data_IF_974910979707
#
_entry.id   IF_974910979707
#
_cell.length_a   1.000
_cell.length_b   1.000
_cell.length_c   1.000
_cell.angle_alpha   90.00
_cell.angle_beta   90.00
_cell.angle_gamma   90.00
#
_symmetry.space_group_name_H-M   'P 1'
#
loop_
_entity.id
_entity.type
_entity.pdbx_description
1 polymer ?
#
# COMPACT_ATOMS: atom_id res chain seq x y z
N UNK A 1 26.32 -5.64 -59.65
CA UNK A 1 25.19 -6.22 -58.60
C UNK A 1 25.93 -5.67 -56.87
N UNK A 2 24.81 -5.62 -56.81
CA UNK A 2 24.86 -5.06 -55.15
C UNK A 2 25.57 -4.10 -54.59
N UNK A 3 25.36 -2.79 -53.85
CA UNK A 3 24.49 -2.05 -53.26
C UNK A 3 24.37 -2.73 -52.17
N UNK A 4 24.56 -1.74 -50.96
CA UNK A 4 24.10 -0.77 -49.13
C UNK A 4 25.53 -1.62 -48.72
N UNK A 5 25.97 -1.09 -47.52
CA UNK A 5 24.81 -0.06 -46.64
C UNK A 5 25.85 1.09 -46.23
N UNK A 6 25.41 2.45 -46.47
CA UNK A 6 25.68 3.49 -45.55
C UNK A 6 24.91 3.57 -44.07
N UNK A 7 24.98 3.17 -42.91
CA UNK A 7 24.58 3.37 -41.88
C UNK A 7 25.58 4.10 -40.81
N UNK A 8 25.20 5.56 -41.12
CA UNK A 8 25.35 6.06 -39.51
C UNK A 8 25.06 6.00 -38.12
N UNK A 9 25.55 5.47 -37.38
CA UNK A 9 25.28 5.48 -35.94
C UNK A 9 25.81 6.65 -34.97
N UNK A 10 24.33 7.68 -35.38
CA UNK A 10 24.79 8.93 -34.19
C UNK A 10 23.27 7.82 -33.25
N UNK A 11 23.87 7.65 -32.00
CA UNK A 11 23.12 7.64 -30.78
C UNK A 11 23.26 7.86 -29.56
N UNK A 12 23.15 9.40 -29.62
CA UNK A 12 23.18 10.14 -28.03
C UNK A 12 21.88 10.32 -27.37
N UNK A 13 22.71 8.63 -26.18
CA UNK A 13 21.55 8.87 -25.38
C UNK A 13 21.81 9.71 -24.20
N UNK A 14 21.54 11.15 -24.33
CA UNK A 14 21.42 11.92 -22.71
C UNK A 14 19.99 11.61 -22.34
N UNK A 15 19.70 10.62 -21.23
CA UNK A 15 18.32 10.63 -20.50
C UNK A 15 18.63 10.12 -19.39
N UNK A 16 19.87 10.89 -19.00
CA UNK A 16 20.14 11.18 -17.19
C UNK A 16 19.33 12.13 -16.83
N UNK A 17 17.75 12.44 -16.75
CA UNK A 17 17.11 12.90 -16.23
C UNK A 17 17.11 12.22 -14.58
N UNK A 18 17.76 13.59 -13.77
CA UNK A 18 17.92 13.70 -12.63
C UNK A 18 16.67 12.31 -11.37
N UNK A 19 17.54 11.32 -11.47
CA UNK A 19 17.39 10.41 -10.22
C UNK A 19 16.98 11.18 -9.44
N UNK A 20 16.03 12.33 -8.72
CA UNK A 20 16.38 13.78 -7.80
C UNK A 20 15.56 12.54 -6.51
N UNK A 21 16.54 11.95 -5.39
CA UNK A 21 16.47 11.78 -4.30
C UNK A 21 15.24 12.07 -3.66
N UNK A 22 14.33 11.48 -3.37
CA UNK A 22 13.67 11.32 -2.43
C UNK A 22 14.25 10.18 -1.30
N UNK A 23 14.50 10.57 -1.23
CA UNK A 23 15.51 10.06 0.26
C UNK A 23 15.17 10.74 1.00
N UNK A 24 13.90 10.56 1.65
CA UNK A 24 13.28 10.99 3.16
C UNK A 24 13.08 9.26 3.30
N UNK A 25 13.80 8.91 3.86
CA UNK A 25 13.24 7.35 4.32
C UNK A 25 12.07 6.89 4.15
N UNK A 26 11.79 5.41 3.46
CA UNK A 26 10.82 4.99 3.53
C UNK A 26 10.19 4.71 5.04
N UNK A 27 9.28 5.33 5.31
CA UNK A 27 8.54 5.25 6.54
C UNK A 27 7.30 4.52 6.04
N UNK A 28 7.28 3.02 6.04
CA UNK A 28 5.98 2.67 5.89
C UNK A 28 4.90 3.35 6.33
N UNK A 29 4.11 3.95 4.81
CA UNK A 29 2.90 4.76 5.19
C UNK A 29 1.87 3.72 5.74
N UNK A 30 1.64 3.08 6.01
CA UNK A 30 0.85 1.84 6.57
C UNK A 30 0.87 1.89 8.07
N UNK A 31 1.75 2.78 8.23
CA UNK A 31 2.22 2.37 9.79
C UNK A 31 0.98 3.49 10.54
N UNK A 32 -0.20 3.25 11.80
CA UNK A 32 -0.44 4.35 12.33
C UNK A 32 -1.74 3.71 13.03
N UNK A 33 -2.62 4.27 13.17
CA UNK A 33 -3.76 4.09 13.65
C UNK A 33 -4.74 4.63 12.70
N UNK A 34 -5.95 3.99 12.36
CA UNK A 34 -6.60 4.03 11.19
C UNK A 34 -8.22 4.18 11.74
N UNK A 35 -9.09 4.81 11.38
CA UNK A 35 -10.60 4.24 11.65
C UNK A 35 -11.22 4.54 9.95
N UNK A 36 -12.59 3.53 10.18
CA UNK A 36 -13.44 3.63 8.90
C UNK A 36 -13.78 4.79 8.52
N UNK A 37 -13.73 5.34 7.36
CA UNK A 37 -14.20 6.57 6.85
C UNK A 37 -15.30 6.75 6.80
N UNK A 38 -16.18 7.57 7.15
CA UNK A 38 -17.32 8.28 7.38
C UNK A 38 -18.26 8.31 5.79
N UNK A 39 -17.55 8.04 4.76
CA UNK A 39 -17.74 8.40 3.43
C UNK A 39 -18.15 6.40 3.10
N UNK A 40 -17.41 5.88 3.88
CA UNK A 40 -18.01 4.26 3.29
C UNK A 40 -19.54 3.84 2.90
N UNK A 41 -19.71 3.10 2.06
CA UNK A 41 -20.53 2.39 2.27
C UNK A 41 -20.87 1.64 3.03
N UNK A 42 -22.41 0.92 2.95
CA UNK A 42 -22.57 0.05 3.93
C UNK A 42 -22.07 -1.53 4.03
N UNK A 43 -21.73 -2.02 2.80
CA UNK A 43 -21.42 -2.64 2.35
C UNK A 43 -19.44 -2.85 2.19
N UNK A 44 -19.10 -1.40 2.80
CA UNK A 44 -17.82 -1.11 2.81
C UNK A 44 -17.47 -1.59 4.58
N UNK A 45 -18.35 -0.71 5.03
CA UNK A 45 -19.03 -0.96 6.63
C UNK A 45 -18.83 -2.20 7.14
N UNK A 46 -19.53 -3.20 6.63
CA UNK A 46 -19.92 -4.62 6.70
C UNK A 46 -18.30 -5.35 6.42
N UNK A 47 -17.45 -5.19 5.08
CA UNK A 47 -16.28 -5.35 5.24
C UNK A 47 -15.31 -5.24 6.10
N UNK A 48 -15.19 -3.75 6.82
CA UNK A 48 -14.33 -3.62 8.13
C UNK A 48 -14.77 -4.32 9.01
N UNK A 49 -15.80 -5.25 9.30
CA UNK A 49 -15.75 -6.14 10.30
C UNK A 49 -14.79 -7.20 10.52
N UNK A 50 -14.21 -7.70 9.40
CA UNK A 50 -12.71 -8.64 9.10
C UNK A 50 -11.60 -7.35 10.36
N UNK A 51 -11.62 -6.23 10.56
CA UNK A 51 -10.52 -5.59 11.63
C UNK A 51 -11.38 -4.59 12.38
N UNK A 52 -12.46 -4.19 12.13
CA UNK A 52 -13.22 -3.37 13.07
C UNK A 52 -13.04 -2.09 12.53
N UNK A 53 -13.74 -1.33 12.88
CA UNK A 53 -14.54 0.15 13.10
C UNK A 53 -13.06 1.27 13.24
N UNK A 54 -12.43 0.38 13.97
CA UNK A 54 -10.62 0.46 14.13
C UNK A 54 -9.70 -0.38 13.62
N UNK A 55 -8.38 0.12 13.30
CA UNK A 55 -7.11 -0.72 12.99
C UNK A 55 -5.75 0.21 13.16
N UNK A 56 -5.03 -0.84 14.21
CA UNK A 56 -3.56 0.05 14.01
C UNK A 56 -2.43 -0.84 14.13
N UNK A 57 -1.54 -0.32 12.89
CA UNK A 57 -0.63 -1.12 12.15
C UNK A 57 1.10 -0.41 12.87
N UNK A 58 1.58 -1.44 13.30
CA UNK A 58 2.80 -1.29 14.10
C UNK A 58 3.84 -1.39 13.56
N UNK A 59 5.19 -1.92 13.60
CA UNK A 59 6.44 -2.29 13.00
C UNK A 59 6.14 -4.08 12.97
N UNK A 60 5.23 -4.78 13.69
CA UNK A 60 5.34 -6.18 13.78
C UNK A 60 3.89 -6.23 13.95
N UNK A 61 2.69 -5.71 14.11
CA UNK A 61 1.51 -5.97 14.63
C UNK A 61 0.28 -5.18 13.75
N UNK A 62 -0.36 -6.39 13.70
CA UNK A 62 -1.95 -5.72 13.59
C UNK A 62 -2.92 -5.64 14.70
N UNK A 63 -3.32 -4.49 15.01
CA UNK A 63 -4.02 -4.53 16.44
C UNK A 63 -5.66 -3.89 15.74
N UNK A 64 -6.19 -5.18 15.57
CA UNK A 64 -8.10 -4.97 15.32
C UNK A 64 -8.87 -4.37 15.98
N UNK A 65 -9.97 -3.24 15.80
CA UNK A 65 -10.65 -3.16 16.25
C UNK A 65 -11.61 -3.66 16.87
N UNK A 66 -12.06 -4.74 16.63
CA UNK A 66 -13.34 -5.64 16.49
C UNK A 66 -13.10 -6.61 17.95
N UNK A 67 -12.07 -6.16 19.02
CA UNK A 67 -11.99 -6.89 19.93
C UNK A 67 -10.88 -8.50 19.95
N UNK A 68 -10.30 -8.66 18.52
CA UNK A 68 -9.75 -9.99 18.36
C UNK A 68 -8.27 -9.34 18.56
N UNK A 69 -7.48 -10.43 19.41
CA UNK A 69 -6.16 -10.44 19.21
C UNK A 69 -5.37 -9.67 18.31
N UNK A 70 -4.60 -9.25 18.60
CA UNK A 70 -3.51 -8.37 17.87
C UNK A 70 -2.49 -9.42 16.74
N UNK A 71 -2.52 -9.34 15.50
CA UNK A 71 -2.08 -10.33 14.63
C UNK A 71 -0.66 -9.86 14.62
N UNK A 72 0.72 -10.72 14.12
CA UNK A 72 1.89 -10.62 13.91
C UNK A 72 1.74 -10.41 12.66
N UNK A 73 2.20 -9.40 11.86
CA UNK A 73 2.36 -8.44 10.60
C UNK A 73 3.79 -8.65 9.94
N UNK A 74 4.23 -8.48 8.88
CA UNK A 74 5.60 -8.24 8.26
C UNK A 74 4.68 -7.35 6.69
N UNK A 75 5.59 -6.26 6.28
CA UNK A 75 5.72 -5.21 5.11
C UNK A 75 6.05 -5.59 3.93
N UNK A 76 5.66 -5.84 2.80
CA UNK A 76 6.78 -5.43 1.33
C UNK A 76 5.70 -4.48 0.96
N UNK A 77 6.66 -3.95 -0.27
CA UNK A 77 5.81 -2.87 -1.25
C UNK A 77 6.06 -3.41 -2.70
N UNK A 78 5.06 -3.10 -3.31
CA UNK A 78 5.62 -3.08 -4.94
C UNK A 78 5.44 -1.43 -5.61
N UNK A 79 6.43 -1.21 -6.05
CA UNK A 79 5.79 0.34 -6.52
C UNK A 79 5.19 1.01 -4.97
N UNK A 80 4.18 1.72 -5.59
CA UNK A 80 3.14 1.94 -4.59
C UNK A 80 2.30 1.41 -3.60
N UNK A 81 1.95 0.44 -4.05
CA UNK A 81 1.98 -0.48 -3.38
C UNK A 81 2.28 -1.68 -2.36
N UNK A 82 1.49 -1.58 -0.82
CA UNK A 82 1.99 -1.83 0.38
C UNK A 82 1.26 -3.26 0.39
N UNK A 83 1.83 -3.94 1.15
CA UNK A 83 1.16 -5.73 1.29
C UNK A 83 1.30 -5.80 2.55
N UNK A 84 0.43 -5.88 3.39
CA UNK A 84 0.37 -6.46 5.11
C UNK A 84 0.35 -8.09 5.21
N UNK A 85 1.15 -8.59 5.18
CA UNK A 85 1.36 -9.87 5.26
C UNK A 85 1.49 -10.78 6.41
N UNK A 86 0.48 -11.53 6.74
CA UNK A 86 0.33 -12.37 8.30
C UNK A 86 0.94 -13.51 8.54
N UNK A 87 1.20 -13.57 9.63
CA UNK A 87 2.05 -15.14 10.28
C UNK A 87 1.66 -16.02 9.37
N UNK A 88 0.79 -16.35 8.92
CA UNK A 88 0.39 -17.35 7.83
C UNK A 88 0.38 -17.39 6.53
N UNK A 89 1.27 -16.66 6.38
CA UNK A 89 1.83 -16.03 4.26
C UNK A 89 0.79 -15.32 3.84
N UNK A 90 -0.80 -15.51 4.44
CA UNK A 90 -1.67 -14.76 3.56
C UNK A 90 -1.12 -13.06 3.77
N UNK A 91 -1.59 -12.48 2.94
CA UNK A 91 -1.28 -10.86 2.58
C UNK A 91 -2.28 -10.23 1.73
N UNK A 92 -2.75 -9.15 2.12
CA UNK A 92 -3.50 -8.07 1.30
C UNK A 92 -3.11 -6.92 1.20
N UNK A 93 -3.97 -5.67 0.04
CA UNK A 93 -3.09 -4.86 -0.50
C UNK A 93 -3.80 -3.51 0.51
N UNK A 94 -2.81 -2.97 0.50
CA UNK A 94 -2.96 -1.65 1.23
C UNK A 94 -2.20 0.06 0.45
N UNK A 95 -3.22 0.75 0.13
CA UNK A 95 -3.31 2.00 -0.94
C UNK A 95 -3.69 3.08 0.11
N UNK A 96 -1.94 3.58 0.23
CA UNK A 96 -2.48 5.07 1.02
C UNK A 96 -2.26 6.19 0.53
N UNK A 97 -3.01 7.16 0.48
CA UNK A 97 -3.10 8.49 0.05
C UNK A 97 -3.17 9.32 1.06
N UNK A 98 -1.86 10.36 1.03
CA UNK A 98 -2.23 11.32 2.84
C UNK A 98 -2.70 10.70 3.98
N UNK A 99 -3.72 10.78 4.28
CA UNK A 99 -4.69 10.82 5.54
C UNK A 99 -5.67 9.83 4.91
N UNK A 100 -6.06 9.28 4.13
CA UNK A 100 -6.24 8.12 3.60
C UNK A 100 -5.65 6.59 3.15
N UNK A 101 -6.55 5.24 3.92
CA UNK A 101 -5.68 4.12 3.80
C UNK A 101 -6.98 3.34 3.06
N UNK A 102 -6.75 2.49 1.89
CA UNK A 102 -7.65 1.30 1.59
C UNK A 102 -7.34 0.31 1.75
N UNK A 103 -7.97 -0.65 2.35
CA UNK A 103 -7.43 -2.15 2.00
C UNK A 103 -8.05 -2.73 1.77
N UNK A 104 -7.54 -3.83 0.60
CA UNK A 104 -8.28 -4.67 -0.05
C UNK A 104 -8.49 -5.77 0.80
N UNK A 105 -9.28 -6.16 1.32
CA UNK A 105 -9.66 -7.54 1.89
C UNK A 105 -10.34 -8.59 1.30
N UNK A 106 -9.27 -9.99 1.01
CA UNK A 106 -9.76 -11.05 0.73
C UNK A 106 -11.31 -11.45 0.56
N UNK A 107 -11.62 -11.26 -0.42
CA UNK A 107 -13.03 -12.24 -0.27
C UNK A 107 -14.84 -11.14 0.10
N UNK A 108 -13.59 -9.49 1.11
CA UNK A 108 -14.71 -8.43 1.28
C UNK A 108 -14.76 -7.03 0.30
N UNK A 109 -13.58 -6.81 -0.32
CA UNK A 109 -13.60 -6.35 -1.55
C UNK A 109 -12.49 -4.47 -0.88
N UNK A 110 -12.61 -3.72 -0.97
CA UNK A 110 -11.79 -2.49 -0.45
C UNK A 110 -12.54 -1.79 0.58
N UNK A 111 -11.77 -1.45 1.13
CA UNK A 111 -12.25 -1.00 2.61
C UNK A 111 -11.38 0.40 2.64
N UNK A 112 -12.14 1.40 3.04
CA UNK A 112 -11.85 2.51 3.07
C UNK A 112 -11.39 3.07 4.50
N UNK A 113 -10.64 3.71 5.17
CA UNK A 113 -10.21 3.77 6.51
C UNK A 113 -9.12 5.62 6.05
N UNK A 114 -9.99 6.38 7.03
CA UNK A 114 -8.56 7.66 7.55
C UNK A 114 -8.04 7.57 8.70
N UNK A 115 -6.85 8.41 8.41
CA UNK A 115 -5.51 8.28 10.18
C UNK A 115 -6.73 8.96 10.88
N UNK A 116 -6.94 8.29 12.41
CA UNK A 116 -7.33 8.59 13.38
C UNK A 116 -7.35 10.19 14.11
N UNK A 117 -7.94 10.67 14.37
CA UNK A 117 -7.23 11.90 15.16
C UNK A 117 -6.79 11.27 16.85
N UNK A 118 -5.70 11.80 16.99
CA UNK A 118 -5.42 11.18 18.25
C UNK A 118 -5.92 12.41 19.35
#
# INVERSE_FOLDING_TARGET
MRSLLRTTARLTTIASVGLLLAACGDSNPVLGKWEISKAATEDQQLAAAAFGATVEFTAGSMIPGNGMPAAPVTYKHDGDTWFIVLADGRSFAAHRTKDDLTLEVPMFGATPYVKAKG
#
